data_IF_554322837701
#
_entry.id   IF_554322837701
#
_cell.length_a   1.000
_cell.length_b   1.000
_cell.length_c   1.000
_cell.angle_alpha   90.00
_cell.angle_beta   90.00
_cell.angle_gamma   90.00
#
_symmetry.space_group_name_H-M   'P 1'
#
loop_
_entity.id
_entity.type
_entity.pdbx_description
1 polymer ?
#
# COMPACT_ATOMS: atom_id res chain seq x y z
N UNK A 1 7.06 -49.99 8.61
CA UNK A 1 8.07 -49.02 9.73
C UNK A 1 8.33 -48.04 9.08
N UNK A 2 8.94 -48.38 7.85
CA UNK A 2 9.38 -46.63 6.64
C UNK A 2 8.00 -46.33 6.47
N UNK A 3 6.94 -46.62 6.07
CA UNK A 3 5.65 -45.49 5.78
C UNK A 3 5.08 -44.42 6.95
N UNK A 4 5.66 -44.90 8.16
CA UNK A 4 5.42 -43.69 8.67
C UNK A 4 6.14 -42.71 9.21
N UNK A 5 7.09 -42.33 8.87
CA UNK A 5 8.45 -41.45 8.40
C UNK A 5 7.84 -40.23 7.74
N UNK A 6 7.23 -40.95 6.68
CA UNK A 6 6.68 -39.95 5.29
C UNK A 6 5.78 -39.41 6.21
N UNK A 7 5.03 -39.00 6.72
CA UNK A 7 3.67 -38.21 7.23
C UNK A 7 4.19 -36.69 8.18
N UNK A 8 5.29 -36.97 8.92
CA UNK A 8 5.74 -35.72 9.45
C UNK A 8 6.68 -34.50 8.74
N UNK A 9 6.67 -34.65 7.74
CA UNK A 9 7.70 -34.18 6.49
C UNK A 9 7.10 -32.78 6.05
N UNK A 10 5.77 -33.29 5.96
CA UNK A 10 4.88 -32.00 5.11
C UNK A 10 3.99 -31.09 6.43
N UNK A 11 4.27 -31.28 7.47
CA UNK A 11 3.49 -30.37 8.46
C UNK A 11 4.24 -29.13 8.68
N UNK A 12 5.17 -28.82 8.53
CA UNK A 12 6.53 -28.06 8.76
C UNK A 12 6.81 -26.35 7.56
N UNK A 13 5.59 -26.86 6.55
CA UNK A 13 5.96 -26.06 5.38
C UNK A 13 4.92 -24.62 4.55
N UNK A 14 3.90 -24.51 5.82
CA UNK A 14 2.58 -23.02 5.32
C UNK A 14 3.28 -22.19 6.47
N UNK A 15 4.13 -21.99 6.99
CA UNK A 15 4.11 -20.59 7.97
C UNK A 15 4.50 -19.24 6.55
N UNK A 16 3.40 -18.94 6.66
CA UNK A 16 3.44 -17.32 5.83
C UNK A 16 4.82 -16.39 6.60
N UNK A 17 6.00 -16.11 5.97
CA UNK A 17 6.63 -14.99 6.19
C UNK A 17 6.03 -14.00 7.44
N UNK A 18 6.23 -13.85 8.61
CA UNK A 18 5.91 -12.62 8.79
C UNK A 18 5.88 -11.28 8.32
N UNK A 19 4.44 -10.80 8.64
CA UNK A 19 4.97 -9.59 8.00
C UNK A 19 5.37 -8.32 8.02
N UNK A 20 5.98 -7.95 6.90
CA UNK A 20 7.33 -7.01 6.47
C UNK A 20 6.93 -5.51 7.43
N UNK A 21 8.08 -5.67 9.07
CA UNK A 21 7.52 -4.86 9.85
C UNK A 21 8.32 -3.26 9.46
N UNK A 22 7.32 -2.66 8.47
CA UNK A 22 7.76 -0.87 8.46
C UNK A 22 7.65 -0.11 9.56
N UNK A 23 8.66 0.16 9.07
CA UNK A 23 8.81 1.80 10.09
C UNK A 23 7.63 2.41 10.01
N UNK A 24 7.13 3.06 11.16
CA UNK A 24 5.92 4.27 11.57
C UNK A 24 6.23 5.44 9.97
N UNK A 25 7.02 6.46 9.89
CA UNK A 25 7.35 6.99 8.44
C UNK A 25 6.86 5.95 7.16
N UNK A 26 7.52 4.77 7.18
CA UNK A 26 7.26 3.97 6.16
C UNK A 26 5.29 3.39 5.61
N UNK A 27 5.22 3.35 6.57
CA UNK A 27 3.61 3.23 6.72
C UNK A 27 2.87 4.78 6.74
N UNK A 28 3.18 5.83 7.19
CA UNK A 28 2.54 6.67 6.93
C UNK A 28 3.01 6.96 4.52
N UNK A 29 3.59 6.60 4.45
CA UNK A 29 4.40 6.84 2.95
C UNK A 29 3.55 5.86 2.38
N UNK A 30 3.57 4.41 2.75
CA UNK A 30 2.65 3.78 1.77
C UNK A 30 0.80 4.18 1.94
N UNK A 31 0.85 4.66 3.40
CA UNK A 31 -0.71 4.86 3.54
C UNK A 31 -1.40 6.02 2.36
N UNK A 32 -0.49 7.18 2.23
CA UNK A 32 -0.66 8.06 1.43
C UNK A 32 -0.41 8.33 -0.09
N UNK A 33 0.24 7.34 -0.33
CA UNK A 33 0.28 6.03 -1.49
C UNK A 33 -1.18 5.69 -1.92
N UNK A 34 -1.32 4.62 -1.57
CA UNK A 34 -2.51 3.86 -1.33
C UNK A 34 -3.80 5.15 -1.43
N UNK A 35 -3.98 5.92 -0.56
CA UNK A 35 -5.18 6.80 -0.86
C UNK A 35 -4.91 7.40 -1.59
N UNK A 36 -3.91 8.03 -2.47
CA UNK A 36 -3.97 8.91 -3.79
C UNK A 36 -4.34 8.05 -4.59
N UNK A 37 -3.82 6.41 -4.56
CA UNK A 37 -4.64 5.30 -5.74
C UNK A 37 -5.82 4.86 -5.79
N UNK A 38 -6.14 5.20 -4.69
CA UNK A 38 -8.16 4.66 -4.52
C UNK A 38 -8.69 6.00 -4.94
N UNK A 39 -8.17 7.77 -4.51
CA UNK A 39 -9.15 8.65 -5.17
C UNK A 39 -8.59 8.86 -6.91
N UNK A 40 -7.85 9.05 -7.22
CA UNK A 40 -7.24 8.89 -8.50
C UNK A 40 -8.24 7.74 -9.13
N UNK A 41 -8.53 6.53 -9.03
CA UNK A 41 -9.23 5.45 -9.72
C UNK A 41 -11.07 5.94 -9.18
N UNK A 42 -11.20 6.74 -8.14
CA UNK A 42 -12.79 7.26 -7.95
C UNK A 42 -12.36 8.68 -9.36
N UNK A 43 -11.63 9.44 -9.45
CA UNK A 43 -11.86 10.47 -10.30
C UNK A 43 -11.89 10.25 -11.48
N UNK A 44 -11.13 9.17 -12.25
CA UNK A 44 -10.82 8.56 -13.13
C UNK A 44 -12.52 7.80 -13.52
N UNK A 45 -13.34 7.82 -12.40
CA UNK A 45 -15.05 7.05 -12.61
C UNK A 45 -15.82 8.29 -12.49
N UNK A 46 -15.70 8.96 -12.30
CA UNK A 46 -16.49 10.49 -12.25
C UNK A 46 -17.26 10.17 -10.77
N UNK A 47 -16.63 10.16 -9.94
CA UNK A 47 -17.39 10.24 -8.45
C UNK A 47 -16.86 11.31 -7.77
N UNK A 48 -18.36 11.89 -7.38
CA UNK A 48 -18.27 13.29 -7.18
C UNK A 48 -17.74 13.57 -5.80
N UNK A 49 -17.36 12.95 -4.63
CA UNK A 49 -16.87 12.70 -3.37
C UNK A 49 -15.88 12.63 -3.52
N UNK A 50 -14.89 11.68 -4.79
CA UNK A 50 -13.26 12.67 -5.30
C UNK A 50 -13.15 13.38 -5.81
N UNK A 51 -13.91 14.40 -6.55
CA UNK A 51 -13.41 15.42 -7.05
C UNK A 51 -13.20 16.79 -6.09
N UNK A 52 -13.81 16.49 -4.81
CA UNK A 52 -13.53 17.44 -3.83
C UNK A 52 -12.30 17.83 -3.53
N UNK A 53 -11.26 16.70 -4.31
CA UNK A 53 -9.96 16.57 -3.77
C UNK A 53 -9.18 17.28 -5.34
N UNK A 54 -7.79 17.68 -4.83
CA UNK A 54 -7.06 17.94 -6.62
C UNK A 54 -6.80 17.14 -7.31
N UNK A 55 -6.43 17.20 -8.55
CA UNK A 55 -6.51 16.20 -9.54
C UNK A 55 -5.35 15.73 -9.18
N UNK A 56 -5.29 14.53 -9.25
CA UNK A 56 -3.87 13.25 -8.73
C UNK A 56 -3.37 12.81 -9.39
N UNK A 57 -3.76 12.86 -10.92
CA UNK A 57 -3.53 11.80 -11.78
C UNK A 57 -2.46 11.39 -12.36
N UNK A 58 -1.87 12.96 -12.17
CA UNK A 58 -0.17 12.92 -12.14
C UNK A 58 0.24 13.04 -11.22
N UNK A 59 0.28 13.98 -10.82
CA UNK A 59 1.42 13.99 -8.82
C UNK A 59 1.19 13.26 -8.05
N UNK A 60 -0.17 12.50 -7.87
CA UNK A 60 -0.58 11.36 -7.15
C UNK A 60 0.19 10.27 -7.35
N UNK A 61 0.14 10.09 -9.17
CA UNK A 61 0.75 8.57 -9.56
C UNK A 61 2.24 8.67 -9.45
N UNK A 62 2.91 10.18 -9.74
CA UNK A 62 4.91 10.21 -8.94
C UNK A 62 4.77 9.64 -7.82
N UNK A 63 3.96 10.70 -6.95
CA UNK A 63 4.10 9.78 -5.60
C UNK A 63 4.62 8.35 -5.42
N UNK A 64 3.48 8.36 -6.16
CA UNK A 64 3.00 6.01 -5.33
C UNK A 64 4.56 5.64 -6.25
N UNK A 65 4.85 5.97 -7.58
CA UNK A 65 5.84 5.12 -7.95
C UNK A 65 7.20 5.15 -7.17
N UNK A 66 7.55 7.12 -6.58
CA UNK A 66 8.68 7.01 -6.11
C UNK A 66 8.58 6.70 -4.70
N UNK A 67 7.24 6.35 -3.94
CA UNK A 67 7.00 5.99 -2.75
C UNK A 67 7.81 4.34 -3.15
N UNK A 68 6.66 3.76 -3.73
CA UNK A 68 6.78 2.21 -3.58
C UNK A 68 8.57 2.16 -4.24
N UNK A 69 9.38 2.32 -4.87
CA UNK A 69 10.77 2.06 -5.08
C UNK A 69 11.18 2.43 -3.85
N UNK A 70 11.32 3.68 -2.61
CA UNK A 70 11.74 3.97 -2.29
C UNK A 70 11.61 2.67 -0.90
N UNK A 71 10.16 2.10 -0.78
CA UNK A 71 9.96 1.25 0.40
C UNK A 71 10.52 -0.21 -0.15
N UNK A 72 10.87 -0.43 -1.26
CA UNK A 72 11.25 -1.93 -1.78
C UNK A 72 12.87 -1.71 -1.37
N UNK A 73 13.58 -0.13 -1.45
CA UNK A 73 15.48 -0.35 -1.11
C UNK A 73 14.91 0.00 0.67
N UNK A 74 14.49 0.31 1.16
CA UNK A 74 13.75 0.29 2.27
C UNK A 74 13.73 -0.89 3.48
N UNK A 75 12.88 -1.48 2.67
CA UNK A 75 12.14 -2.77 3.48
C UNK A 75 12.58 -4.42 2.58
N UNK A 76 13.64 -4.22 2.14
CA UNK A 76 14.11 -5.53 1.21
C UNK A 76 12.98 -6.08 0.51
N UNK A 77 11.36 -5.42 0.26
CA UNK A 77 10.82 -6.05 -0.31
C UNK A 77 11.18 -5.78 -1.98
N UNK A 78 10.15 -7.09 -2.98
CA UNK A 78 10.47 -6.90 -3.94
C UNK A 78 9.09 -6.61 -4.65
N UNK A 79 8.96 -6.01 -6.10
CA UNK A 79 7.47 -5.18 -6.90
C UNK A 79 6.33 -6.15 -6.25
N UNK A 80 6.60 -7.77 -6.03
CA UNK A 80 5.52 -8.06 -5.71
C UNK A 80 4.81 -7.68 -4.00
N UNK A 81 5.94 -8.20 -3.64
CA UNK A 81 5.65 -8.13 -2.05
C UNK A 81 5.24 -6.29 -1.85
N UNK A 82 5.85 -5.07 -2.29
CA UNK A 82 5.16 -4.09 -2.05
C UNK A 82 4.16 -3.78 -2.88
N UNK A 83 3.15 -4.19 -3.82
CA UNK A 83 2.32 -4.23 -4.60
C UNK A 83 1.03 -4.64 -3.97
N UNK A 84 1.47 -6.10 -3.45
CA UNK A 84 0.26 -6.98 -2.32
C UNK A 84 0.37 -6.02 -1.11
N UNK A 85 1.18 -5.29 -0.44
CA UNK A 85 1.29 -3.87 1.06
C UNK A 85 0.04 -2.78 0.39
N UNK A 86 0.72 -2.52 -0.49
CA UNK A 86 -0.16 -1.07 -1.32
C UNK A 86 -1.44 -1.65 -1.46
N UNK A 87 -1.43 -2.69 -1.84
CA UNK A 87 -3.11 -2.92 -2.66
C UNK A 87 -4.02 -3.42 -1.22
N UNK A 88 -3.47 -4.17 0.01
CA UNK A 88 -4.19 -4.20 1.06
C UNK A 88 -4.53 -2.68 2.13
N UNK A 89 -3.34 -1.99 2.20
CA UNK A 89 -3.84 -0.71 2.47
C UNK A 89 -4.51 -0.27 2.00
N UNK A 90 -4.84 -0.24 0.96
CA UNK A 90 -5.72 0.32 -0.29
C UNK A 90 -6.98 0.19 -0.12
N UNK A 91 -7.08 -1.12 0.43
CA UNK A 91 -8.78 -2.05 0.71
C UNK A 91 -9.02 -1.52 2.26
N UNK A 92 -7.90 -2.19 2.69
CA UNK A 92 -8.67 -1.64 4.36
C UNK A 92 -9.06 -0.20 4.52
N UNK A 93 -8.05 0.67 4.38
CA UNK A 93 -8.43 2.06 3.71
C UNK A 93 -10.06 2.44 3.67
N UNK A 94 -10.08 1.76 2.41
CA UNK A 94 -11.83 1.67 1.78
C UNK A 94 -12.90 1.09 2.02
N UNK A 95 -12.18 -0.42 2.57
CA UNK A 95 -13.22 -1.11 3.66
C UNK A 95 -13.69 -0.45 5.38
N UNK A 96 -12.57 0.28 5.57
CA UNK A 96 -13.07 1.54 6.93
C UNK A 96 -13.53 2.62 6.54
N UNK A 97 -13.56 2.92 5.34
CA UNK A 97 -14.14 5.13 5.52
C UNK A 97 -13.10 5.74 5.87
N UNK A 98 -11.91 5.12 5.16
CA UNK A 98 -10.83 6.02 5.94
C UNK A 98 -10.22 7.17 4.96
N UNK A 99 -10.29 7.39 3.61
CA UNK A 99 -9.86 7.84 2.40
C UNK A 99 -9.89 9.18 2.84
N UNK A 100 -11.27 9.60 2.97
CA UNK A 100 -11.29 11.36 3.54
C UNK A 100 -10.55 12.02 4.85
N UNK A 101 -10.52 10.93 5.80
CA UNK A 101 -9.59 11.32 7.07
C UNK A 101 -8.36 11.50 7.03
N UNK A 102 -7.98 10.83 5.86
CA UNK A 102 -6.36 10.99 5.69
C UNK A 102 -5.97 11.40 4.70
N UNK A 103 -6.99 12.16 3.40
CA UNK A 103 -6.56 12.61 2.82
C UNK A 103 -5.58 14.20 3.04
N UNK A 104 -6.08 14.99 4.04
CA UNK A 104 -5.65 16.53 4.53
C UNK A 104 -3.78 15.92 4.72
N UNK A 105 -3.84 15.24 5.19
CA UNK A 105 -2.53 15.21 5.75
C UNK A 105 -1.48 14.71 4.93
N UNK A 106 -2.25 13.83 3.85
CA UNK A 106 -1.41 12.99 2.67
C UNK A 106 -1.11 14.13 1.74
N UNK A 107 -2.01 15.19 1.66
CA UNK A 107 -2.06 16.15 0.58
C UNK A 107 -0.41 17.25 0.66
N UNK A 108 -0.12 17.43 2.32
CA UNK A 108 0.65 17.98 2.74
C UNK A 108 2.15 17.31 3.07
N UNK A 109 1.82 15.65 2.54
CA UNK A 109 2.85 15.14 2.48
C UNK A 109 3.58 15.20 0.90
N UNK A 110 2.49 15.37 0.22
CA UNK A 110 2.67 15.50 -1.42
C UNK A 110 3.30 16.68 -1.86
N UNK A 111 3.00 17.89 -1.03
CA UNK A 111 3.58 19.27 -1.10
C UNK A 111 5.06 19.28 -0.79
N UNK A 112 5.30 18.41 0.31
CA UNK A 112 6.59 17.83 0.63
C UNK A 112 7.36 17.15 -0.02
N UNK A 113 7.21 16.40 -0.61
CA UNK A 113 7.35 15.67 -1.35
C UNK A 113 8.63 15.82 -3.20
N UNK A 114 7.86 17.54 -3.24
CA UNK A 114 8.62 18.27 -4.19
C UNK A 114 8.04 17.56 -5.68
N UNK A 115 6.80 16.54 -5.65
CA UNK A 115 6.05 16.65 -6.94
C UNK A 115 4.63 16.73 -7.00
#
# INVERSE_FOLDING_TARGET
MLTSLLAAALALQTAAPPPPVLSQENRALLRCAAAFAVVSNRQAKGDATAQQWPALGTRGREFFVRTMAQLMDRSGLDRAGIAALANSEAQAMVAKGEVDQVMPVCLAMLEASGV
#
